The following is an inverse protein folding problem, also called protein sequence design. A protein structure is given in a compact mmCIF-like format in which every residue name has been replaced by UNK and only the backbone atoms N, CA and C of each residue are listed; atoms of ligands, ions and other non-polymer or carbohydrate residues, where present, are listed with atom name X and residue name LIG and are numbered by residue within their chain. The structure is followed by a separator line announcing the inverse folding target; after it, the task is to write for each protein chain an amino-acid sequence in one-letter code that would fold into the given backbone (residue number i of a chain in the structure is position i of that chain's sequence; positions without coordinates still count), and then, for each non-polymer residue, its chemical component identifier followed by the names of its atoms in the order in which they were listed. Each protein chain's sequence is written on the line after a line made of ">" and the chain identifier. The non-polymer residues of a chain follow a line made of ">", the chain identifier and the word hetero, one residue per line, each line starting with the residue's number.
data_IF_348913644113
#
_entry.id   IF_348913644113
#
_cell.length_a   1.000
_cell.length_b   1.000
_cell.length_c   1.000
_cell.angle_alpha   90.00
_cell.angle_beta   90.00
_cell.angle_gamma   90.00
#
_symmetry.space_group_name_H-M   'P 1'
#
loop_
_entity.id
_entity.type
_entity.pdbx_description
1 polymer ?
#
# COMPACT_ATOMS: atom_id res chain seq x y z
N UNK A 1 -0.68 -11.81 5.53
CA UNK A 1 0.18 -12.09 6.46
C UNK A 1 0.50 -11.65 8.21
N UNK A 2 0.63 -12.32 9.06
CA UNK A 2 0.23 -11.52 10.38
C UNK A 2 1.53 -10.76 10.56
N UNK A 3 1.45 -9.32 11.59
CA UNK A 3 2.47 -8.58 11.75
C UNK A 3 2.13 -8.26 13.28
N UNK A 4 3.49 -7.81 14.13
CA UNK A 4 3.06 -7.82 15.57
C UNK A 4 3.36 -6.28 15.30
N UNK A 5 3.06 -4.97 16.18
CA UNK A 5 3.06 -3.85 16.21
C UNK A 5 3.15 -3.74 17.61
N UNK A 6 3.84 -2.64 18.11
CA UNK A 6 4.22 -2.22 19.72
C UNK A 6 3.66 -0.76 19.63
N UNK A 7 2.14 -0.45 20.00
CA UNK A 7 1.77 0.33 20.28
C UNK A 7 1.46 0.77 21.70
N UNK A 8 1.78 2.43 21.99
CA UNK A 8 1.68 2.52 23.47
C UNK A 8 2.42 1.44 24.65
N UNK A 9 3.31 0.56 24.56
CA UNK A 9 3.31 -0.25 25.04
C UNK A 9 2.99 -1.85 24.81
N UNK A 10 1.67 -1.76 24.52
CA UNK A 10 1.02 -2.83 24.49
C UNK A 10 1.38 -3.67 22.73
N UNK A 11 1.48 -5.14 22.71
CA UNK A 11 1.54 -5.58 21.12
C UNK A 11 -0.13 -6.00 20.54
N UNK A 12 -0.01 -5.52 19.42
CA UNK A 12 -1.18 -5.18 18.63
C UNK A 12 -0.77 -6.07 17.28
N UNK A 13 -1.77 -7.31 16.88
CA UNK A 13 -1.12 -7.71 16.13
C UNK A 13 -1.94 -7.38 14.54
N UNK A 14 -1.62 -7.18 13.33
CA UNK A 14 -2.28 -6.87 11.73
C UNK A 14 -1.99 -8.19 11.57
N UNK A 15 -3.63 -7.89 11.01
CA UNK A 15 -3.50 -9.45 9.26
C UNK A 15 -3.52 -8.79 7.90
N UNK A 16 -2.55 -8.69 7.29
CA UNK A 16 -1.87 -7.94 6.03
C UNK A 16 -2.27 -8.63 5.07
N UNK A 17 -2.94 -8.00 4.05
CA UNK A 17 -2.22 -8.50 3.03
C UNK A 17 -2.41 -7.42 1.69
N UNK A 18 -1.47 -8.05 0.55
CA UNK A 18 -1.12 -7.26 -0.34
C UNK A 18 -2.66 -6.67 -0.90
N UNK A 19 -2.02 -5.51 -1.57
CA UNK A 19 -3.68 -4.81 -2.36
C UNK A 19 -3.53 -5.84 -3.77
N UNK A 20 -4.68 -5.92 -4.60
CA UNK A 20 -4.60 -6.06 -5.68
C UNK A 20 -5.82 -5.81 -6.93
N UNK A 21 -5.42 -5.70 -7.84
CA UNK A 21 -5.92 -4.77 -8.42
C UNK A 21 -5.85 -3.18 -8.35
N UNK A 22 -5.04 -2.99 -7.31
CA UNK A 22 -5.15 -1.48 -7.30
C UNK A 22 -4.70 -0.26 -8.22
N UNK A 23 -4.21 -0.98 -9.51
CA UNK A 23 -3.64 -0.80 -10.90
C UNK A 23 -4.73 -1.35 -11.94
N UNK A 24 -5.21 -0.83 -13.32
CA UNK A 24 -5.21 -2.06 -14.02
C UNK A 24 -4.33 -2.79 -15.06
N UNK A 25 -4.74 -3.45 -15.68
CA UNK A 25 -3.10 -4.25 -16.88
C UNK A 25 -2.44 -3.22 -17.54
N UNK A 26 -3.51 -2.03 -18.04
CA UNK A 26 -3.24 -0.83 -19.29
C UNK A 26 -2.81 0.28 -18.46
N UNK A 27 -2.37 0.39 -17.16
CA UNK A 27 -2.07 1.59 -16.33
C UNK A 27 -0.72 2.23 -16.73
N UNK A 28 -0.98 3.71 -17.25
CA UNK A 28 -0.01 4.40 -17.64
C UNK A 28 0.32 5.53 -16.61
N UNK A 29 1.30 6.44 -16.99
CA UNK A 29 1.43 7.40 -16.13
C UNK A 29 2.04 8.38 -17.41
N UNK A 30 1.54 9.78 -17.10
CA UNK A 30 1.79 10.59 -17.86
C UNK A 30 2.39 11.86 -17.39
N UNK A 31 3.22 12.94 -17.90
CA UNK A 31 3.77 13.84 -17.22
C UNK A 31 4.18 14.69 -18.73
N UNK A 32 4.76 15.66 -18.00
CA UNK A 32 5.35 16.98 -18.95
C UNK A 32 6.42 17.42 -18.52
N UNK A 33 7.37 17.25 -19.79
CA UNK A 33 8.88 17.76 -19.43
C UNK A 33 9.06 19.17 -19.47
N UNK A 34 9.90 20.15 -18.51
CA UNK A 34 10.02 21.09 -18.55
C UNK A 34 9.85 22.43 -19.83
N UNK A 35 10.05 21.94 -20.72
CA UNK A 35 9.89 22.32 -21.93
C UNK A 35 8.20 22.40 -22.79
N UNK A 36 7.21 21.65 -21.72
CA UNK A 36 6.30 21.05 -21.83
C UNK A 36 5.66 20.16 -22.84
N UNK A 37 6.58 19.12 -23.09
CA UNK A 37 6.22 18.08 -23.88
C UNK A 37 5.69 16.98 -22.91
N UNK A 38 4.52 16.09 -23.38
CA UNK A 38 3.88 15.12 -23.07
C UNK A 38 4.59 13.88 -22.92
N UNK A 39 4.96 13.26 -21.92
CA UNK A 39 5.53 12.25 -21.89
C UNK A 39 4.91 10.82 -21.18
N UNK A 40 4.29 9.75 -22.11
CA UNK A 40 3.79 9.01 -20.91
C UNK A 40 4.45 7.41 -20.83
N UNK A 41 4.25 6.67 -19.87
CA UNK A 41 5.21 5.87 -19.66
C UNK A 41 4.24 4.40 -19.07
N UNK A 42 4.54 3.21 -19.49
CA UNK A 42 3.26 1.90 -18.78
C UNK A 42 4.54 1.38 -17.69
N UNK A 43 5.04 1.61 -16.87
CA UNK A 43 5.37 1.26 -15.89
C UNK A 43 5.24 -0.27 -14.85
N UNK A 44 6.11 -1.26 -14.82
CA UNK A 44 6.04 -2.93 -14.79
C UNK A 44 4.90 -2.39 -12.92
N UNK A 45 3.70 -3.11 -12.88
CA UNK A 45 2.66 -2.69 -12.32
C UNK A 45 2.88 -3.39 -10.67
N UNK A 46 3.43 -4.74 -10.96
CA UNK A 46 2.91 -5.84 -10.12
C UNK A 46 4.32 -5.41 -8.82
N UNK A 47 4.99 -4.76 -9.02
CA UNK A 47 5.58 -4.41 -7.43
C UNK A 47 5.36 -3.30 -6.78
N UNK A 48 3.90 -2.72 -5.74
CA UNK A 48 3.43 -2.07 -5.29
C UNK A 48 4.03 -2.33 -3.67
N UNK A 49 3.77 -1.34 -2.67
CA UNK A 49 4.40 -1.95 -1.21
C UNK A 49 2.88 -1.61 -0.43
N UNK A 50 1.76 -1.53 -1.41
CA UNK A 50 0.05 -1.09 -0.40
C UNK A 50 -0.22 -2.41 0.15
N UNK A 51 -0.67 -2.53 1.24
CA UNK A 51 -1.10 -3.50 2.45
C UNK A 51 -2.79 -2.85 2.91
N UNK A 52 -3.63 -3.61 2.80
CA UNK A 52 -5.08 -3.80 3.40
C UNK A 52 -5.53 -4.94 4.53
N UNK A 53 -6.00 -4.92 5.83
CA UNK A 53 -6.10 -5.94 6.71
C UNK A 53 -7.13 -5.84 7.87
N UNK A 54 -6.29 -6.49 8.98
CA UNK A 54 -7.37 -6.03 10.21
C UNK A 54 -6.46 -6.26 11.49
N UNK A 55 -7.35 -6.02 12.80
CA UNK A 55 -6.40 -6.22 13.83
C UNK A 55 -6.92 -7.75 13.96
N UNK A 56 -6.03 -8.37 14.51
CA UNK A 56 -6.42 -9.34 15.47
C UNK A 56 -7.78 -9.86 16.16
N UNK A 57 -8.70 -10.59 15.80
CA UNK A 57 -9.72 -10.99 16.59
C UNK A 57 -11.03 -9.69 16.74
N UNK A 58 -10.58 -8.92 15.94
CA UNK A 58 -11.94 -7.65 15.17
C UNK A 58 -11.78 -7.42 13.96
N UNK A 59 -13.14 -8.05 13.78
CA UNK A 59 -13.43 -7.99 12.43
C UNK A 59 -14.18 -7.23 11.21
N UNK A 60 -14.31 -6.11 12.42
CA UNK A 60 -14.65 -5.10 12.07
C UNK A 60 -13.63 -3.42 11.87
N UNK A 61 -12.49 -3.75 12.44
CA UNK A 61 -11.42 -2.81 12.06
C UNK A 61 -11.14 -2.97 11.05
N UNK A 62 -9.91 -2.22 10.42
CA UNK A 62 -9.69 -1.83 9.27
C UNK A 62 -8.04 -1.16 9.32
N UNK A 63 -7.42 -2.08 8.60
CA UNK A 63 -5.86 -1.18 8.70
C UNK A 63 -5.19 -1.03 7.03
N UNK A 64 -4.51 -0.04 7.40
CA UNK A 64 -3.88 0.45 5.38
C UNK A 64 -2.19 0.71 5.85
N UNK A 65 -1.84 -0.27 5.04
CA UNK A 65 -0.16 -0.26 5.70
C UNK A 65 0.52 0.24 4.17
N UNK A 66 1.24 0.92 4.36
CA UNK A 66 2.29 1.61 3.29
C UNK A 66 3.84 1.28 3.36
N UNK A 67 4.20 0.51 2.93
CA UNK A 67 5.91 -0.55 2.93
C UNK A 67 6.72 0.74 1.85
N UNK A 68 5.98 1.73 1.33
CA UNK A 68 7.07 2.61 0.18
C UNK A 68 7.46 3.65 1.17
N UNK A 69 8.86 3.67 1.06
CA UNK A 69 10.11 4.16 1.60
C UNK A 69 9.81 4.12 3.01
N UNK A 70 10.10 3.39 3.73
CA UNK A 70 9.03 2.94 4.85
C UNK A 70 8.19 2.55 5.20
N UNK A 71 7.54 2.26 6.82
CA UNK A 71 6.44 1.96 7.36
C UNK A 71 5.70 2.88 7.77
N UNK A 72 4.20 3.46 7.27
CA UNK A 72 3.73 4.16 7.57
C UNK A 72 1.98 3.40 7.40
N UNK A 73 1.26 3.83 8.00
CA UNK A 73 -0.25 3.31 7.82
C UNK A 73 -1.21 3.68 9.29
N UNK A 74 -2.44 3.61 9.25
CA UNK A 74 -3.70 3.54 9.84
C UNK A 74 -4.34 2.27 10.42
N UNK A 75 -4.75 2.27 11.55
CA UNK A 75 -5.70 1.11 11.78
C UNK A 75 -5.95 0.67 13.38
#
# INVERSE_FOLDING_TARGET
>A
MKYEFKVNGEPVVLHLEKNKGLFSEDYSETHYSPDGREITTNPPVEDHCYYHGRIQNDADSTASISACNGLKGHF
#
